data_IF_207743146367
#
_entry.id   IF_207743146367
#
_cell.length_a   1.000
_cell.length_b   1.000
_cell.length_c   1.000
_cell.angle_alpha   90.00
_cell.angle_beta   90.00
_cell.angle_gamma   90.00
#
_symmetry.space_group_name_H-M   'P 1'
#
loop_
_entity.id
_entity.type
_entity.pdbx_description
1 polymer ?
#
# COMPACT_ATOMS: atom_id res chain seq x y z
N UNK A 1 63.96 -30.05 13.13
CA UNK A 1 62.10 -30.44 12.67
C UNK A 1 61.45 -29.27 12.11
N UNK A 2 61.94 -28.14 11.74
CA UNK A 2 61.30 -27.03 11.62
C UNK A 2 60.78 -26.53 10.26
N UNK A 3 61.52 -27.06 9.41
CA UNK A 3 60.91 -26.63 8.21
C UNK A 3 59.87 -27.33 7.49
N UNK A 4 59.35 -28.46 7.59
CA UNK A 4 58.42 -28.96 7.11
C UNK A 4 56.82 -28.91 8.25
N UNK A 5 56.97 -27.88 9.21
CA UNK A 5 55.90 -27.68 9.66
C UNK A 5 55.67 -26.34 9.90
N UNK A 6 56.34 -25.33 8.91
CA UNK A 6 56.47 -24.61 8.31
C UNK A 6 55.17 -24.37 7.47
N UNK A 7 55.99 -25.23 6.53
CA UNK A 7 54.94 -25.28 5.28
C UNK A 7 53.45 -25.79 5.44
N UNK A 8 53.36 -26.93 6.34
CA UNK A 8 52.14 -27.46 6.60
C UNK A 8 50.90 -26.06 7.30
N UNK A 9 51.24 -24.92 8.79
CA UNK A 9 50.51 -24.25 9.06
C UNK A 9 50.19 -23.28 7.66
N UNK A 10 51.62 -22.65 6.78
CA UNK A 10 50.99 -21.90 5.53
C UNK A 10 50.27 -22.62 4.62
N UNK A 11 50.26 -23.47 3.88
CA UNK A 11 49.20 -24.03 3.49
C UNK A 11 47.71 -24.18 4.15
N UNK A 12 47.62 -24.83 5.55
CA UNK A 12 46.63 -24.42 6.23
C UNK A 12 45.95 -22.79 6.33
N UNK A 13 46.66 -21.90 6.45
CA UNK A 13 46.06 -20.52 6.53
C UNK A 13 45.61 -19.85 4.68
N UNK A 14 46.39 -20.53 4.35
CA UNK A 14 46.05 -20.63 3.12
C UNK A 14 44.61 -21.06 2.05
N UNK A 15 43.97 -22.29 2.94
CA UNK A 15 43.24 -22.82 2.86
C UNK A 15 41.94 -22.40 3.94
N UNK A 16 42.56 -21.26 4.74
CA UNK A 16 41.78 -20.77 5.70
C UNK A 16 41.07 -19.79 4.88
N UNK A 17 41.86 -18.72 4.29
CA UNK A 17 41.94 -17.85 2.96
C UNK A 17 41.13 -18.17 1.98
N UNK A 18 41.28 -19.24 1.60
CA UNK A 18 40.43 -20.24 0.78
C UNK A 18 38.95 -19.85 0.71
N UNK A 19 38.60 -20.85 1.96
CA UNK A 19 37.63 -21.09 2.44
C UNK A 19 36.29 -19.70 2.92
N UNK A 20 37.78 -18.50 3.52
CA UNK A 20 36.82 -17.14 4.19
C UNK A 20 36.55 -16.63 2.82
N UNK A 21 37.40 -16.83 1.63
CA UNK A 21 36.83 -16.23 0.26
C UNK A 21 35.42 -17.02 -0.05
N UNK A 22 35.28 -18.34 0.23
CA UNK A 22 34.54 -19.29 -0.58
C UNK A 22 33.27 -18.87 0.17
N UNK A 23 33.54 -18.98 1.49
CA UNK A 23 32.25 -18.52 2.72
C UNK A 23 32.08 -17.01 2.10
N UNK A 24 31.92 -16.11 1.93
CA UNK A 24 31.80 -15.10 0.85
C UNK A 24 31.56 -15.62 -0.30
N UNK A 25 30.55 -16.29 -0.27
CA UNK A 25 29.83 -16.59 -1.62
C UNK A 25 28.91 -15.40 -1.59
N UNK A 26 29.66 -14.45 -2.44
CA UNK A 26 29.16 -13.39 -3.14
C UNK A 26 28.46 -14.02 -3.91
N UNK A 27 27.40 -14.71 -3.67
CA UNK A 27 26.23 -14.85 -5.21
C UNK A 27 25.86 -13.74 -5.77
N UNK A 28 26.77 -13.39 -6.56
CA UNK A 28 26.43 -12.63 -7.57
C UNK A 28 24.89 -12.53 -8.93
N UNK A 29 23.81 -12.60 -7.67
CA UNK A 29 22.94 -12.85 -8.73
C UNK A 29 21.53 -11.41 -8.91
N UNK A 30 21.05 -11.02 -9.58
CA UNK A 30 20.07 -10.21 -9.66
C UNK A 30 19.60 -9.16 -8.54
N UNK A 31 19.18 -10.62 -7.58
CA UNK A 31 18.72 -10.14 -6.14
C UNK A 31 19.79 -8.68 -5.47
N UNK A 32 20.75 -8.90 -4.99
CA UNK A 32 21.92 -8.33 -4.54
C UNK A 32 22.50 -6.94 -5.22
N UNK A 33 22.43 -7.27 -6.42
CA UNK A 33 22.44 -6.03 -7.53
C UNK A 33 21.34 -4.86 -7.31
N UNK A 34 20.32 -5.55 -7.66
CA UNK A 34 19.14 -4.65 -6.89
C UNK A 34 18.75 -3.80 -6.25
N UNK A 35 18.92 -4.76 -5.20
CA UNK A 35 18.73 -4.27 -3.54
C UNK A 35 20.07 -3.23 -3.32
N UNK A 36 21.08 -3.18 -3.95
CA UNK A 36 22.02 -2.15 -4.22
C UNK A 36 22.05 -1.15 -4.57
N UNK A 37 21.44 -1.37 -5.79
CA UNK A 37 20.86 -0.20 -7.15
C UNK A 37 19.84 0.44 -6.34
N UNK A 38 18.78 0.27 -5.62
CA UNK A 38 17.61 0.22 -4.78
C UNK A 38 18.10 1.29 -3.67
N UNK A 39 18.84 0.59 -3.36
CA UNK A 39 19.25 1.35 -1.67
C UNK A 39 20.12 2.96 -2.46
N UNK A 40 20.69 2.33 -3.12
CA UNK A 40 21.21 3.84 -4.39
C UNK A 40 20.89 4.77 -4.22
N UNK A 41 19.47 4.82 -5.32
CA UNK A 41 18.38 5.34 -5.63
C UNK A 41 17.39 6.08 -4.42
N UNK A 42 17.43 5.23 -3.58
CA UNK A 42 17.12 5.99 -2.10
C UNK A 42 17.39 6.85 -1.56
N UNK A 43 18.73 6.39 -1.14
CA UNK A 43 19.79 7.54 -0.84
C UNK A 43 19.86 8.76 -1.54
N UNK A 44 20.17 8.78 -2.95
CA UNK A 44 19.80 10.31 -3.28
C UNK A 44 18.63 10.50 -3.08
N UNK A 45 17.24 9.96 -3.33
CA UNK A 45 15.90 10.69 -3.50
C UNK A 45 16.41 11.62 -1.84
N UNK A 46 16.65 10.61 -0.59
CA UNK A 46 16.53 11.57 0.44
C UNK A 46 17.68 12.69 0.78
N UNK A 47 18.63 12.48 0.25
CA UNK A 47 19.66 13.72 -0.11
C UNK A 47 19.29 14.83 -0.89
N UNK A 48 18.68 14.62 -2.10
CA UNK A 48 17.75 15.57 -2.84
C UNK A 48 16.96 16.20 -1.86
N UNK A 49 15.86 15.79 -1.23
CA UNK A 49 14.63 15.95 -0.66
C UNK A 49 15.06 16.69 0.79
N UNK A 50 16.38 16.34 1.77
CA UNK A 50 16.92 16.99 2.32
C UNK A 50 17.48 18.20 2.06
N UNK A 51 18.09 18.52 0.98
CA UNK A 51 18.43 19.43 0.39
C UNK A 51 17.47 21.02 -0.36
N UNK A 52 16.24 20.21 -0.05
CA UNK A 52 15.21 20.95 -1.17
C UNK A 52 14.35 22.39 -0.25
N UNK A 53 14.86 23.75 -0.98
CA UNK A 53 13.84 24.47 -0.42
C UNK A 53 12.47 24.10 -0.77
N UNK A 54 11.62 24.27 0.97
CA UNK A 54 10.08 24.09 0.42
C UNK A 54 9.48 24.97 -0.38
N UNK A 55 9.96 26.54 -0.13
CA UNK A 55 9.55 27.38 -1.02
C UNK A 55 9.15 27.12 -2.47
N UNK A 56 10.47 26.30 -3.09
CA UNK A 56 10.38 26.28 -4.42
C UNK A 56 9.72 24.78 -4.54
N UNK A 57 8.73 24.39 -4.19
CA UNK A 57 8.26 23.19 -4.02
C UNK A 57 7.82 23.05 -5.93
N UNK A 58 7.77 21.80 -6.53
CA UNK A 58 7.32 22.13 -8.54
C UNK A 58 7.40 20.75 -8.37
N UNK A 59 6.52 20.14 -9.70
CA UNK A 59 6.54 19.09 -10.51
C UNK A 59 7.86 18.32 -10.95
N UNK A 60 8.93 19.39 -10.99
CA UNK A 60 10.04 19.50 -11.49
C UNK A 60 10.79 18.54 -10.57
N UNK A 61 10.42 19.02 -9.42
CA UNK A 61 11.16 17.96 -8.24
C UNK A 61 10.92 17.02 -7.72
N UNK A 62 9.34 16.45 -7.94
CA UNK A 62 9.05 15.07 -7.99
C UNK A 62 8.96 14.28 -9.17
N UNK A 63 9.33 14.73 -9.96
CA UNK A 63 10.01 13.98 -11.37
C UNK A 63 11.77 13.95 -10.60
N UNK A 64 12.41 14.65 -10.34
CA UNK A 64 13.92 14.08 -9.73
C UNK A 64 13.84 13.20 -9.14
N UNK A 65 13.04 13.52 -7.97
CA UNK A 65 13.16 12.44 -6.89
C UNK A 65 12.84 10.52 -7.69
N UNK A 66 12.15 10.66 -8.26
CA UNK A 66 11.51 9.31 -8.81
C UNK A 66 12.16 8.94 -9.91
N UNK A 67 13.28 9.99 -10.72
CA UNK A 67 14.40 9.43 -11.58
C UNK A 67 15.35 9.43 -10.59
N UNK A 68 16.01 9.36 -9.78
CA UNK A 68 17.06 9.05 -8.81
C UNK A 68 16.93 7.56 -8.50
N UNK A 69 15.90 7.28 -8.64
CA UNK A 69 15.31 5.45 -8.37
C UNK A 69 15.20 4.58 -9.75
N UNK A 70 14.46 5.26 -10.25
CA UNK A 70 13.97 4.79 -11.68
C UNK A 70 15.91 4.48 -12.84
N UNK A 71 16.12 5.61 -12.73
CA UNK A 71 17.85 4.88 -13.51
C UNK A 71 18.88 4.24 -12.77
N UNK A 72 18.57 3.98 -11.91
CA UNK A 72 19.20 3.07 -11.00
C UNK A 72 18.93 1.50 -11.42
N UNK A 73 17.35 1.52 -11.25
CA UNK A 73 16.32 0.05 -11.22
C UNK A 73 15.67 -0.29 -12.90
N UNK A 74 16.01 0.51 -13.44
CA UNK A 74 15.09 0.46 -14.98
C UNK A 74 15.52 -0.77 -15.49
N UNK A 75 16.66 -1.11 -15.05
CA UNK A 75 17.87 -2.01 -15.53
C UNK A 75 17.17 -3.54 -15.03
N UNK A 76 16.68 -3.60 -14.20
CA UNK A 76 16.37 -5.13 -13.82
C UNK A 76 14.90 -5.54 -14.44
N UNK A 77 14.24 -4.45 -15.24
CA UNK A 77 13.02 -5.18 -15.79
C UNK A 77 13.02 -6.66 -16.74
N UNK A 78 13.69 -6.32 -17.05
CA UNK A 78 14.13 -7.78 -18.48
C UNK A 78 15.50 -8.77 -17.39
N UNK A 79 15.53 -8.55 -16.29
CA UNK A 79 16.67 -9.52 -15.66
C UNK A 79 16.55 -10.69 -14.56
N UNK A 80 16.97 -12.09 -14.57
CA UNK A 80 16.11 -13.28 -14.02
C UNK A 80 16.97 -12.69 -12.60
N UNK A 81 15.97 -13.05 -11.40
CA UNK A 81 16.23 -12.85 -9.64
C UNK A 81 16.85 -14.38 -9.67
N UNK A 82 17.42 -14.65 -8.92
CA UNK A 82 17.08 -16.10 -7.79
C UNK A 82 15.65 -16.37 -7.33
N UNK A 83 15.29 -15.33 -6.22
CA UNK A 83 14.33 -15.04 -5.57
C UNK A 83 13.18 -14.42 -6.93
N UNK A 84 12.01 -15.43 -7.13
CA UNK A 84 10.67 -14.97 -7.65
C UNK A 84 10.17 -14.27 -6.93
N UNK A 85 10.01 -13.93 -6.04
CA UNK A 85 8.97 -13.19 -5.00
C UNK A 85 9.58 -11.80 -5.43
N UNK A 86 11.15 -11.81 -5.04
CA UNK A 86 11.78 -10.31 -5.10
C UNK A 86 11.34 -10.06 -6.32
N UNK A 87 11.85 -10.69 -7.43
CA UNK A 87 11.79 -10.26 -9.05
C UNK A 87 10.42 -9.28 -9.22
N UNK A 88 9.30 -10.04 -8.63
CA UNK A 88 8.20 -9.98 -8.55
C UNK A 88 7.49 -8.39 -8.10
N UNK A 89 8.01 -8.34 -6.84
CA UNK A 89 7.90 -7.32 -6.42
C UNK A 89 9.10 -5.91 -6.56
N UNK A 90 10.25 -6.34 -7.52
CA UNK A 90 11.05 -5.35 -8.02
C UNK A 90 10.20 -4.55 -9.58
N UNK A 91 9.69 -5.38 -10.12
CA UNK A 91 8.68 -5.07 -11.28
C UNK A 91 7.84 -4.32 -10.92
N UNK A 92 6.79 -4.32 -10.01
CA UNK A 92 5.74 -4.05 -9.61
C UNK A 92 6.37 -2.18 -8.70
N UNK A 93 7.51 -2.81 -7.94
CA UNK A 93 8.30 -1.38 -7.69
C UNK A 93 8.81 -0.09 -8.71
N UNK A 94 9.07 -0.71 -9.72
CA UNK A 94 9.31 -0.54 -11.22
C UNK A 94 8.33 0.25 -11.54
N UNK A 95 7.16 -0.11 -11.52
CA UNK A 95 5.99 0.44 -12.78
C UNK A 95 5.20 1.13 -11.30
N UNK A 96 4.82 1.04 -10.34
CA UNK A 96 4.65 2.00 -9.41
C UNK A 96 5.94 3.49 -9.57
N UNK A 97 6.87 3.66 -9.80
CA UNK A 97 7.95 4.63 -10.40
C UNK A 97 7.61 5.27 -11.41
N UNK A 98 7.07 4.17 -12.64
CA UNK A 98 6.80 5.24 -13.89
C UNK A 98 5.34 5.75 -13.60
N UNK A 99 4.41 5.10 -12.68
CA UNK A 99 3.54 5.86 -12.56
C UNK A 99 3.24 7.34 -12.20
N UNK A 100 3.94 7.17 -11.11
CA UNK A 100 4.41 8.45 -10.40
C UNK A 100 5.16 9.38 -10.92
N UNK A 101 6.51 8.85 -12.03
CA UNK A 101 6.59 9.74 -12.66
C UNK A 101 6.15 10.63 -13.84
N UNK A 102 4.64 9.48 -14.57
CA UNK A 102 3.62 10.09 -15.69
C UNK A 102 2.79 10.82 -14.06
N UNK A 103 2.42 11.14 -13.29
CA UNK A 103 1.40 11.62 -12.62
C UNK A 103 2.17 12.77 -12.54
N UNK A 104 3.19 12.89 -12.56
CA UNK A 104 3.97 14.83 -11.99
C UNK A 104 4.62 15.18 -13.71
N UNK A 105 3.74 14.52 -14.75
CA UNK A 105 4.51 14.97 -15.66
C UNK A 105 2.89 15.18 -16.64
N UNK A 106 1.74 14.62 -16.17
CA UNK A 106 0.29 14.62 -16.74
C UNK A 106 -0.22 16.07 -16.08
N UNK A 107 0.14 16.52 -14.92
CA UNK A 107 -0.25 17.31 -13.94
C UNK A 107 -0.16 18.73 -14.22
N UNK A 108 -0.44 20.27 -14.35
CA UNK A 108 -0.22 21.40 -14.98
C UNK A 108 0.26 22.08 -13.25
N UNK A 109 -0.21 21.92 -12.41
CA UNK A 109 -0.32 22.41 -11.17
C UNK A 109 0.01 21.26 -9.66
N UNK A 110 0.51 21.68 -8.75
CA UNK A 110 0.26 20.76 -7.80
C UNK A 110 -0.76 20.96 -6.87
N UNK A 111 -1.94 20.54 -7.28
CA UNK A 111 -3.47 20.64 -6.83
C UNK A 111 -3.75 19.88 -5.84
N UNK A 112 -5.09 20.02 -5.40
CA UNK A 112 -5.23 18.49 -4.51
C UNK A 112 -5.36 17.21 -5.17
N UNK A 113 -5.67 17.05 -6.20
CA UNK A 113 -5.75 16.28 -7.41
C UNK A 113 -4.67 15.61 -6.93
N UNK A 114 -3.59 16.19 -7.73
CA UNK A 114 -1.99 15.93 -7.51
C UNK A 114 -1.31 14.85 -6.57
N UNK A 115 -1.61 15.69 -5.37
CA UNK A 115 -1.42 14.90 -4.25
C UNK A 115 -2.25 14.12 -3.51
N UNK A 116 -3.17 14.01 -4.18
CA UNK A 116 -4.10 12.44 -3.48
C UNK A 116 -3.29 11.54 -4.53
N UNK A 117 -3.49 11.70 -5.61
CA UNK A 117 -3.03 10.67 -6.96
C UNK A 117 -1.28 10.12 -6.54
N UNK A 118 -0.34 11.07 -6.27
CA UNK A 118 1.12 10.92 -5.84
C UNK A 118 1.35 10.34 -4.40
N UNK A 119 -0.16 10.53 -3.74
CA UNK A 119 0.15 9.88 -1.87
C UNK A 119 -0.17 8.60 -2.22
N UNK A 120 -1.18 8.81 -2.82
CA UNK A 120 -1.60 6.82 -3.19
C UNK A 120 -0.43 6.01 -3.72
N UNK A 121 0.20 6.38 -4.75
CA UNK A 121 1.37 5.71 -5.48
C UNK A 121 2.78 6.07 -4.13
N UNK A 122 2.80 7.05 -3.19
CA UNK A 122 3.71 6.61 -2.16
C UNK A 122 3.20 5.93 -1.20
N UNK A 123 2.09 5.52 -0.62
CA UNK A 123 1.78 4.56 0.19
C UNK A 123 2.08 3.19 -0.54
N UNK A 124 1.65 2.58 -1.67
CA UNK A 124 2.19 1.64 -2.64
C UNK A 124 3.72 1.16 -2.75
N UNK A 125 4.34 2.28 -2.61
CA UNK A 125 5.52 2.31 -2.86
C UNK A 125 6.27 2.05 -1.64
N UNK A 126 6.34 2.84 -0.30
CA UNK A 126 6.06 2.08 1.37
C UNK A 126 5.78 0.85 1.52
N UNK A 127 4.93 0.08 1.42
CA UNK A 127 4.01 -1.19 1.56
C UNK A 127 5.44 -2.37 0.18
N UNK A 128 6.07 -1.89 -1.15
CA UNK A 128 6.70 -2.35 -1.51
C UNK A 128 7.93 -2.44 -0.98
N UNK A 129 8.47 -1.28 -0.28
CA UNK A 129 9.98 -1.25 0.61
C UNK A 129 9.81 -1.64 1.70
N UNK A 130 8.69 -2.44 2.45
CA UNK A 130 8.32 -3.15 3.50
C UNK A 130 8.36 -4.59 3.02
N UNK A 131 8.02 -4.71 1.78
CA UNK A 131 8.19 -6.56 1.60
C UNK A 131 9.50 -6.94 0.77
N UNK A 132 10.20 -5.85 -0.02
CA UNK A 132 11.37 -5.86 -0.26
C UNK A 132 12.28 -6.00 0.80
N UNK A 133 11.84 -5.63 1.59
CA UNK A 133 13.39 -5.25 2.96
C UNK A 133 13.45 -6.36 4.10
N UNK A 134 11.83 -7.04 4.06
CA UNK A 134 11.42 -8.55 4.64
C UNK A 134 11.81 -9.31 4.00
N UNK A 135 11.90 -9.74 2.49
CA UNK A 135 13.29 -10.78 2.22
C UNK A 135 14.21 -10.87 2.27
N UNK A 136 15.38 -9.16 2.11
CA UNK A 136 16.69 -9.27 2.44
C UNK A 136 16.73 -7.59 2.44
N UNK A 137 17.44 -6.92 3.81
CA UNK A 137 17.54 -5.81 4.00
C UNK A 137 18.47 -4.67 3.20
N UNK A 138 17.33 -4.18 2.83
CA UNK A 138 17.89 -2.74 1.86
C UNK A 138 19.13 -2.63 2.47
N UNK A 139 20.38 -1.94 1.81
CA UNK A 139 21.52 -1.91 2.58
C UNK A 139 21.84 -0.06 2.29
N UNK A 140 21.09 0.69 2.75
CA UNK A 140 21.38 2.07 2.34
C UNK A 140 21.86 2.98 3.06
N UNK A 141 22.39 3.76 3.16
CA UNK A 141 22.97 4.43 3.92
C UNK A 141 22.46 5.74 5.41
N UNK A 142 21.32 6.09 4.82
CA UNK A 142 20.19 6.38 5.49
C UNK A 142 19.57 5.48 6.17
N UNK A 143 19.84 4.97 7.03
CA UNK A 143 18.46 4.23 8.19
C UNK A 143 17.57 4.87 8.82
N UNK A 144 17.47 5.90 8.63
CA UNK A 144 16.78 6.07 9.35
C UNK A 144 15.51 6.62 9.01
N UNK A 145 15.35 7.54 7.54
CA UNK A 145 14.74 7.54 6.39
C UNK A 145 14.18 5.94 6.07
N UNK A 146 14.81 5.00 5.72
CA UNK A 146 14.68 3.37 5.86
C UNK A 146 13.51 3.02 6.57
N UNK A 147 14.04 2.91 8.12
CA UNK A 147 12.97 3.21 9.22
C UNK A 147 11.53 3.84 9.35
N UNK A 148 11.63 5.17 9.09
CA UNK A 148 10.43 5.62 8.97
C UNK A 148 9.52 5.31 8.01
N UNK A 149 10.19 5.09 6.22
CA UNK A 149 9.21 4.24 5.69
C UNK A 149 8.47 3.15 5.72
N UNK A 150 9.66 2.47 6.22
CA UNK A 150 9.44 0.81 6.73
C UNK A 150 7.88 0.95 7.51
N UNK A 151 7.77 1.65 8.82
CA UNK A 151 7.03 1.95 9.73
C UNK A 151 5.49 2.81 8.93
N UNK A 152 5.87 3.36 7.88
CA UNK A 152 4.86 4.13 7.13
C UNK A 152 4.35 2.98 6.56
N UNK A 153 5.07 2.14 5.27
CA UNK A 153 4.46 1.06 5.18
C UNK A 153 3.70 -0.01 6.21
N UNK A 154 4.25 -0.10 7.20
CA UNK A 154 2.94 -1.09 8.08
C UNK A 154 1.71 -0.52 8.43
N UNK A 155 2.47 0.60 9.22
CA UNK A 155 0.92 1.74 9.18
C UNK A 155 -0.01 1.38 7.80
N UNK A 156 0.32 1.54 6.31
CA UNK A 156 -0.51 1.46 5.21
C UNK A 156 -0.99 0.35 5.38
N UNK A 157 -0.11 -1.16 5.78
CA UNK A 157 -0.83 -2.19 4.87
C UNK A 157 -2.13 -2.63 6.28
N UNK A 158 -1.59 -1.88 7.21
CA UNK A 158 -2.64 -2.82 8.72
C UNK A 158 -3.95 -1.74 8.24
N UNK A 159 -4.02 -0.46 7.64
CA UNK A 159 -4.82 0.20 7.08
C UNK A 159 -5.65 -0.18 5.91
N UNK A 160 -5.00 -0.39 5.13
CA UNK A 160 -5.87 -1.26 4.13
C UNK A 160 -6.22 -2.95 4.29
N UNK A 161 -5.57 -3.74 5.44
CA UNK A 161 -6.21 -4.65 5.75
C UNK A 161 -7.58 -4.47 6.63
N UNK A 162 -7.73 -3.51 7.47
CA UNK A 162 -8.63 -3.35 8.32
C UNK A 162 -10.01 -2.85 7.20
N UNK A 163 -9.15 -1.62 6.46
CA UNK A 163 -10.37 -1.03 5.51
C UNK A 163 -10.99 -1.77 4.54
N UNK A 164 -10.34 -2.78 4.09
CA UNK A 164 -10.60 -4.16 3.21
C UNK A 164 -11.68 -4.45 4.19
N UNK A 165 -11.25 -5.24 4.95
CA UNK A 165 -12.55 -6.39 5.74
C UNK A 165 -13.74 -5.27 5.93
N UNK A 166 -13.60 -4.31 6.14
CA UNK A 166 -14.75 -3.11 5.65
C UNK A 166 -15.56 -3.13 4.64
N UNK A 167 -15.13 -3.17 3.77
CA UNK A 167 -14.94 -3.08 2.18
C UNK A 167 -16.22 -4.51 2.15
N UNK A 168 -15.44 -5.40 2.55
CA UNK A 168 -16.27 -6.84 2.42
C UNK A 168 -17.31 -6.79 3.46
N UNK A 169 -17.02 -6.42 4.75
CA UNK A 169 -18.43 -6.40 5.70
C UNK A 169 -19.60 -5.83 5.19
N UNK A 170 -19.67 -4.61 4.20
CA UNK A 170 -20.68 -4.24 4.01
C UNK A 170 -20.47 -3.80 2.06
N UNK A 171 -20.04 -5.44 2.01
CA UNK A 171 -20.70 -5.58 0.60
C UNK A 171 -22.52 -5.55 0.58
N UNK A 172 -23.46 -5.09 -0.12
CA UNK A 172 -24.38 -5.19 -0.94
C UNK A 172 -25.32 -6.19 -0.71
N UNK A 173 -24.55 -7.41 -1.15
CA UNK A 173 -24.62 -8.63 -0.83
C UNK A 173 -24.92 -9.32 0.34
N UNK A 174 -24.58 -8.70 1.36
CA UNK A 174 -24.39 -9.20 2.89
C UNK A 174 -25.28 -8.38 3.85
N UNK A 175 -26.85 -7.50 3.06
CA UNK A 175 -27.83 -6.87 3.37
C UNK A 175 -29.14 -7.98 2.96
N UNK A 176 -29.94 -7.94 4.40
CA UNK A 176 -31.09 -8.96 4.34
C UNK A 176 -31.86 -8.37 3.67
N UNK A 177 -33.22 -8.37 2.91
CA UNK A 177 -34.28 -7.47 2.65
C UNK A 177 -35.77 -8.14 3.53
N UNK A 178 -35.92 -7.65 4.29
CA UNK A 178 -37.34 -7.54 4.98
C UNK A 178 -38.01 -6.77 4.45
N UNK A 179 -39.54 -7.28 4.14
CA UNK A 179 -41.07 -6.27 3.53
C UNK A 179 -40.90 -5.83 4.98
N UNK A 180 -42.19 -4.64 5.33
CA UNK A 180 -42.47 -3.67 6.40
C UNK A 180 -43.50 -2.93 5.56
N UNK A 181 -44.33 -2.63 6.76
CA UNK A 181 -46.12 -1.80 6.57
C UNK A 181 -45.81 -0.78 7.62
N UNK A 182 -45.50 0.07 6.92
CA UNK A 182 -45.64 1.58 7.97
C UNK A 182 -47.07 2.71 8.08
N UNK A 183 -47.99 2.03 8.51
CA UNK A 183 -49.45 2.70 8.32
C UNK A 183 -49.88 2.03 6.34
N UNK A 184 -49.70 2.73 5.59
CA UNK A 184 -50.42 2.65 4.51
C UNK A 184 -49.12 2.65 3.26
N UNK A 185 -48.14 2.59 3.58
CA UNK A 185 -47.04 2.65 2.52
C UNK A 185 -46.17 1.35 2.99
N UNK A 186 -45.71 0.62 1.72
CA UNK A 186 -44.88 -0.51 2.03
C UNK A 186 -43.52 -0.39 1.25
N UNK A 187 -42.63 -0.61 2.50
CA UNK A 187 -40.92 -0.75 1.80
C UNK A 187 -40.37 -1.89 2.00
N UNK A 188 -39.31 -1.86 1.60
CA UNK A 188 -38.23 -2.54 1.44
C UNK A 188 -36.89 -2.31 2.82
N UNK A 189 -36.70 -2.97 3.81
CA UNK A 189 -35.91 -2.23 4.33
C UNK A 189 -34.58 -3.40 4.23
N UNK A 190 -33.50 -2.82 4.13
CA UNK A 190 -32.57 -3.63 4.18
C UNK A 190 -31.58 -3.57 5.37
N UNK A 191 -31.57 -4.68 5.97
CA UNK A 191 -30.84 -4.64 7.70
C UNK A 191 -29.20 -5.48 7.08
N UNK A 192 -28.57 -4.91 7.91
CA UNK A 192 -26.63 -5.32 8.07
C UNK A 192 -26.93 -5.46 9.37
N UNK A 193 -26.95 -6.64 9.73
CA UNK A 193 -26.24 -6.87 11.58
C UNK A 193 -24.93 -7.60 10.98
N UNK A 194 -24.13 -6.25 11.70
CA UNK A 194 -22.48 -6.48 11.15
C UNK A 194 -21.79 -6.55 12.64
N UNK A 195 -20.61 -7.61 12.40
CA UNK A 195 -19.74 -7.91 13.89
C UNK A 195 -18.71 -7.00 13.30
N UNK A 196 -17.85 -5.93 13.78
CA UNK A 196 -16.82 -5.75 13.70
C UNK A 196 -15.62 -6.66 14.35
N UNK A 197 -14.76 -7.48 12.80
CA UNK A 197 -13.89 -8.13 12.66
C UNK A 197 -12.19 -8.14 12.79
N UNK A 198 -12.52 -6.65 12.63
CA UNK A 198 -11.34 -6.08 12.28
C UNK A 198 -9.97 -6.21 12.96
N UNK A 199 -10.18 -6.39 14.02
CA UNK A 199 -9.09 -6.74 15.45
C UNK A 199 -9.13 -5.08 15.93
N UNK A 200 -9.54 -3.88 15.38
CA UNK A 200 -9.62 -2.47 16.07
C UNK A 200 -11.19 -2.22 16.52
N UNK A 201 -10.93 -1.05 17.05
CA UNK A 201 -11.86 -0.33 17.56
C UNK A 201 -12.37 0.62 16.11
N UNK A 202 -13.64 0.85 15.52
CA UNK A 202 -13.52 1.53 14.51
C UNK A 202 -14.12 3.04 15.32
N UNK A 203 -13.19 4.09 15.02
CA UNK A 203 -13.73 5.31 15.72
C UNK A 203 -14.80 6.32 14.89
N UNK A 204 -14.78 5.91 13.34
CA UNK A 204 -15.26 6.82 12.73
C UNK A 204 -15.52 6.40 11.01
N UNK A 205 -16.14 6.22 10.22
CA UNK A 205 -15.89 5.49 8.90
C UNK A 205 -17.37 6.09 8.45
N UNK A 206 -16.74 7.02 7.01
CA UNK A 206 -18.30 7.92 6.29
C UNK A 206 -18.63 6.36 5.82
N UNK A 207 -19.77 6.16 5.82
CA UNK A 207 -20.79 4.98 5.40
C UNK A 207 -21.97 5.59 4.13
N UNK A 208 -21.30 5.81 2.66
CA UNK A 208 -23.00 6.08 2.09
C UNK A 208 -23.36 4.90 0.79
N UNK A 209 -24.59 5.19 1.14
CA UNK A 209 -25.53 3.91 -0.01
C UNK A 209 -26.26 5.15 -1.00
N UNK A 210 -25.39 4.44 -2.39
CA UNK A 210 -26.15 4.94 -3.61
C UNK A 210 -27.20 3.89 -4.48
N UNK A 211 -27.92 4.30 -4.43
CA UNK A 211 -29.02 3.90 -5.36
C UNK A 211 -29.29 4.36 -6.60
N UNK A 212 -29.26 2.79 -7.70
CA UNK A 212 -28.98 2.86 -9.00
C UNK A 212 -29.95 2.94 -9.79
N UNK A 213 -30.06 3.18 -11.31
CA UNK A 213 -31.42 2.69 -11.80
C UNK A 213 -30.77 1.85 -12.95
N UNK A 214 -31.92 1.43 -13.83
CA UNK A 214 -32.17 0.48 -14.66
C UNK A 214 -30.57 0.94 -15.79
N UNK A 215 -30.31 2.28 -15.46
CA UNK A 215 -29.35 2.15 -17.14
C UNK A 215 -27.82 3.02 -16.44
N UNK A 216 -28.20 2.34 -15.11
CA UNK A 216 -26.89 2.21 -13.67
C UNK A 216 -26.01 4.04 -13.32
N UNK A 217 -27.30 4.87 -13.66
CA UNK A 217 -27.65 6.16 -12.53
C UNK A 217 -27.56 6.35 -11.28
N UNK A 218 -27.08 6.66 -10.88
CA UNK A 218 -27.68 6.94 -9.39
C UNK A 218 -28.19 8.41 -9.49
N UNK A 219 -29.54 7.85 -8.69
CA UNK A 219 -31.05 8.87 -8.63
C UNK A 219 -31.23 9.49 -7.15
N UNK A 220 -30.46 8.71 -6.30
CA UNK A 220 -30.57 9.14 -4.83
C UNK A 220 -29.74 8.02 -3.73
N UNK A 221 -29.43 8.02 -2.34
CA UNK A 221 -28.59 7.38 -2.15
C UNK A 221 -29.26 7.88 0.25
N UNK A 222 -28.31 7.23 0.89
CA UNK A 222 -28.62 7.02 1.79
C UNK A 222 -27.38 7.22 2.92
N UNK A 223 -27.02 8.42 3.88
CA UNK A 223 -25.72 8.39 4.44
C UNK A 223 -26.04 8.15 6.27
N UNK A 224 -25.30 6.69 6.64
CA UNK A 224 -25.44 6.35 7.90
C UNK A 224 -24.79 7.61 8.52
N UNK A 225 -25.08 8.13 9.84
CA UNK A 225 -24.44 8.40 10.55
C UNK A 225 -23.10 7.79 11.63
N UNK A 226 -22.13 8.30 11.28
CA UNK A 226 -21.16 7.66 11.24
C UNK A 226 -20.06 7.48 12.85
N UNK A 227 -20.27 9.10 13.80
CA UNK A 227 -20.03 8.99 15.07
C UNK A 227 -20.33 7.30 16.17
N UNK A 228 -20.14 6.03 15.79
CA UNK A 228 -20.09 4.96 16.36
C UNK A 228 -18.96 4.41 17.01
N UNK A 229 -18.26 4.51 18.46
CA UNK A 229 -17.63 3.88 19.10
C UNK A 229 -17.85 2.21 18.40
N UNK A 230 -17.16 1.44 17.49
CA UNK A 230 -17.19 0.19 16.78
C UNK A 230 -16.66 -0.36 17.63
N UNK A 231 -16.79 -0.77 18.87
CA UNK A 231 -15.58 -1.99 19.59
C UNK A 231 -15.91 -3.60 18.77
N UNK A 232 -14.19 -3.73 18.36
CA UNK A 232 -13.67 -5.09 18.20
C UNK A 232 -14.54 -6.24 18.46
N UNK A 233 -15.35 -6.91 17.94
CA UNK A 233 -16.19 -8.46 18.49
C UNK A 233 -17.65 -7.69 18.99
N UNK A 234 -18.51 -6.39 18.35
CA UNK A 234 -19.29 -6.24 19.30
C UNK A 234 -20.17 -6.11 17.62
N UNK A 235 -21.81 -6.06 17.58
CA UNK A 235 -22.28 -6.32 16.08
C UNK A 235 -23.17 -4.33 16.13
N UNK A 236 -23.21 -4.35 15.35
CA UNK A 236 -24.16 -3.34 14.96
C UNK A 236 -25.31 -3.38 13.90
N UNK A 237 -26.10 -3.17 13.88
CA UNK A 237 -27.33 -2.73 13.04
C UNK A 237 -27.13 -1.28 11.81
N UNK A 238 -27.25 -1.58 11.09
CA UNK A 238 -26.92 -0.85 9.72
C UNK A 238 -28.61 -1.06 8.71
N UNK A 239 -29.45 0.03 8.88
CA UNK A 239 -30.76 0.07 8.25
C UNK A 239 -30.75 0.94 7.34
N UNK A 240 -31.50 0.47 6.02
CA UNK A 240 -31.97 1.62 5.62
C UNK A 240 -33.27 1.37 4.52
N UNK A 241 -34.26 1.58 4.46
CA UNK A 241 -35.39 1.56 3.91
C UNK A 241 -35.35 1.91 1.97
N UNK A 242 -35.93 1.42 1.29
CA UNK A 242 -36.78 1.83 0.02
C UNK A 242 -38.03 1.99 -0.45
N UNK A 243 -39.13 3.46 -0.02
CA UNK A 243 -40.62 2.94 -0.24
C UNK A 243 -40.46 1.61 -2.05
N UNK A 244 -41.88 0.79 -1.34
CA UNK A 244 -42.33 -0.21 -2.47
C UNK A 244 -42.97 1.06 -4.24
N UNK A 245 -42.65 2.39 -3.88
CA UNK A 245 -43.38 3.26 -4.71
C UNK A 245 -42.46 3.33 -5.38
N UNK A 246 -41.01 3.46 -5.18
CA UNK A 246 -39.97 3.44 -5.98
C UNK A 246 -39.72 2.59 -7.05
N UNK A 247 -40.01 2.62 -7.94
CA UNK A 247 -40.14 2.23 -9.21
C UNK A 247 -38.57 2.11 -10.40
N UNK A 248 -38.04 3.16 -9.29
CA UNK A 248 -36.68 3.78 -10.43
C UNK A 248 -35.80 2.51 -10.13
N UNK A 249 -35.56 2.34 -8.29
CA UNK A 249 -34.71 1.29 -7.83
C UNK A 249 -34.11 -0.10 -8.32
N UNK A 250 -33.06 -0.21 -8.90
CA UNK A 250 -32.92 -1.62 -9.42
C UNK A 250 -31.81 -2.12 -8.25
N UNK A 251 -30.70 -1.26 -7.74
CA UNK A 251 -29.55 -2.03 -6.65
C UNK A 251 -29.21 -0.84 -6.11
N UNK A 252 -28.64 -0.95 -5.02
CA UNK A 252 -27.48 -0.32 -4.81
C UNK A 252 -25.94 -0.59 -4.38
N UNK A 253 -25.01 0.29 -3.80
CA UNK A 253 -23.60 0.12 -3.61
C UNK A 253 -23.22 0.87 -2.78
N UNK A 254 -22.46 0.37 -1.44
CA UNK A 254 -22.04 0.80 -0.68
C UNK A 254 -20.73 1.39 -0.69
N UNK A 255 -20.45 2.76 -0.49
CA UNK A 255 -19.30 3.32 -0.72
C UNK A 255 -18.67 3.65 0.87
N UNK A 256 -17.48 3.73 1.38
CA UNK A 256 -16.71 3.80 2.52
C UNK A 256 -16.07 5.05 2.16
N UNK A 257 -15.95 6.21 3.40
CA UNK A 257 -14.93 6.91 3.14
C UNK A 257 -13.48 6.69 3.43
N UNK A 258 -12.59 6.22 2.72
CA UNK A 258 -11.20 6.22 2.91
C UNK A 258 -10.47 7.09 3.45
N UNK A 259 -10.89 8.69 2.71
CA UNK A 259 -9.90 10.00 3.75
C UNK A 259 -10.49 10.15 5.10
N UNK A 260 -11.16 9.99 5.47
CA UNK A 260 -12.37 10.23 7.01
C UNK A 260 -12.21 8.85 8.08
N UNK A 261 -12.03 7.41 7.75
CA UNK A 261 -12.07 6.37 8.11
C UNK A 261 -10.79 6.42 9.39
N UNK A 262 -11.10 6.35 10.62
CA UNK A 262 -10.25 6.31 11.88
C UNK A 262 -10.57 5.11 12.84
N UNK A 263 -9.44 4.78 13.41
CA UNK A 263 -9.49 3.15 14.03
C UNK A 263 -8.28 3.40 14.88
N UNK A 264 -8.55 2.58 16.28
CA UNK A 264 -7.50 2.74 17.13
C UNK A 264 -7.34 1.20 17.73
#
# INVERSE_FOLDING_TARGET
>A
MGKKLLGVVSILLLMLLLIFNASKNNNNTYDNEFLTSLAKGLDKRWEFVAKRDYDKESLKNYRICVDYELNELKKYKNREFENPELKKLADTYIDVLKNEKETAINRKYLDRIFRNEWNKLQYKRYELLLDINSISEIPVQDKNSLNNILRSGEAVKEFNRVYGILVDTFDAKNFVVEEVEDGSEKEKRYVGNFENTTGHRINYIDINISFYDENDKIYSGFKFETRYLWENGTKQSFEFSIPDSDKRFKYFKVNLGENSFRYK
#
